data_IF_073549499580
#
_entry.id   IF_073549499580
#
_cell.length_a   1.000
_cell.length_b   1.000
_cell.length_c   1.000
_cell.angle_alpha   90.00
_cell.angle_beta   90.00
_cell.angle_gamma   90.00
#
_symmetry.space_group_name_H-M   'P 1'
#
loop_
_entity.id
_entity.type
_entity.pdbx_description
1 polymer ?
#
# COMPACT_ATOMS: atom_id res chain seq x y z
N UNK A 1 14.27 -6.34 -4.93
CA UNK A 1 13.79 -6.62 -3.60
C UNK A 1 14.00 -7.04 -2.20
N UNK A 2 14.93 -5.81 -2.21
CA UNK A 2 15.53 -5.91 -0.75
C UNK A 2 15.39 -4.48 -0.09
N UNK A 3 14.51 -5.25 0.89
CA UNK A 3 13.97 -3.96 2.28
C UNK A 3 12.48 -3.70 2.04
N UNK A 4 11.52 -4.87 1.45
CA UNK A 4 10.21 -4.24 1.22
C UNK A 4 9.66 -5.17 2.55
N UNK A 5 8.89 -4.81 3.46
CA UNK A 5 8.40 -5.10 4.60
C UNK A 5 6.87 -6.23 4.07
N UNK A 6 7.19 -7.20 3.87
CA UNK A 6 6.17 -8.10 3.64
C UNK A 6 5.50 -9.00 4.75
N UNK A 7 3.90 -8.87 4.68
CA UNK A 7 3.11 -8.80 5.79
C UNK A 7 2.99 -10.68 5.50
N UNK A 8 3.03 -11.23 6.77
CA UNK A 8 2.42 -12.78 6.81
C UNK A 8 1.62 -13.14 8.02
N UNK A 9 0.69 -13.78 6.69
CA UNK A 9 -0.37 -14.60 7.69
C UNK A 9 -0.25 -15.78 8.08
N UNK A 10 0.19 -16.06 9.80
CA UNK A 10 0.33 -17.38 10.29
C UNK A 10 -1.35 -17.92 10.94
N UNK A 11 -1.58 -19.27 10.49
CA UNK A 11 -2.73 -19.70 10.66
C UNK A 11 -1.85 -21.39 11.13
N UNK A 12 -1.90 -21.04 12.85
CA UNK A 12 -1.95 -22.59 14.05
C UNK A 12 -3.16 -23.42 13.90
N UNK A 13 -2.71 -24.92 13.65
CA UNK A 13 -3.53 -25.69 14.00
C UNK A 13 -3.85 -25.88 15.47
N UNK A 14 -4.45 -27.10 15.78
CA UNK A 14 -4.56 -27.80 17.34
C UNK A 14 -3.25 -28.82 17.31
N UNK A 15 -3.61 -29.52 15.73
CA UNK A 15 -2.17 -30.84 15.89
C UNK A 15 -1.11 -30.17 15.27
N UNK A 16 -0.79 -28.94 15.91
CA UNK A 16 0.44 -28.11 15.71
C UNK A 16 0.77 -27.68 14.29
N UNK A 17 0.22 -28.37 13.12
CA UNK A 17 0.75 -27.56 11.74
C UNK A 17 0.00 -26.36 11.55
N UNK A 18 0.71 -25.18 10.44
CA UNK A 18 0.69 -24.19 10.33
C UNK A 18 0.89 -23.81 9.10
N UNK A 19 -0.34 -23.01 8.47
CA UNK A 19 -0.05 -22.22 7.37
C UNK A 19 0.35 -20.69 7.25
N UNK A 20 0.67 -20.37 6.35
CA UNK A 20 1.72 -19.50 6.07
C UNK A 20 1.21 -18.60 4.58
N UNK A 21 0.85 -17.34 4.59
CA UNK A 21 0.13 -16.82 3.74
C UNK A 21 1.21 -15.66 3.36
N UNK A 22 1.77 -15.57 2.31
CA UNK A 22 2.85 -14.28 2.47
C UNK A 22 1.45 -13.13 1.33
N UNK A 23 1.59 -11.76 2.20
CA UNK A 23 0.47 -10.99 1.24
C UNK A 23 1.53 -10.08 0.59
N UNK A 24 1.61 -8.77 -0.38
CA UNK A 24 2.47 -8.29 -0.92
C UNK A 24 2.07 -6.95 0.12
N UNK A 25 2.81 -6.55 0.14
CA UNK A 25 3.83 -4.79 0.90
C UNK A 25 2.43 -3.98 1.26
N UNK A 26 2.83 -3.65 2.35
CA UNK A 26 1.71 -2.69 2.47
C UNK A 26 1.58 -1.21 1.86
N UNK A 27 0.05 -0.95 1.71
CA UNK A 27 0.25 0.25 0.28
C UNK A 27 1.21 0.99 0.79
N UNK A 28 0.71 1.58 2.40
CA UNK A 28 1.86 2.61 2.60
C UNK A 28 2.97 2.69 2.65
N UNK A 29 3.84 1.19 2.39
CA UNK A 29 5.35 1.48 2.25
C UNK A 29 5.73 1.67 0.78
N UNK A 30 4.88 1.07 -0.12
CA UNK A 30 4.85 1.32 -1.66
C UNK A 30 4.76 2.51 -2.19
N UNK A 31 3.72 3.48 -1.27
CA UNK A 31 3.25 4.97 -1.31
C UNK A 31 4.38 5.48 -1.13
N UNK A 32 5.73 5.35 0.54
CA UNK A 32 6.42 6.04 1.10
C UNK A 32 7.65 6.24 0.00
N UNK A 33 7.85 4.97 -1.00
CA UNK A 33 8.75 4.57 -1.79
C UNK A 33 8.47 5.35 -3.08
N UNK A 34 7.76 5.19 -3.85
CA UNK A 34 7.33 5.78 -4.59
C UNK A 34 7.18 7.87 -4.78
N UNK A 35 6.74 7.62 -3.41
CA UNK A 35 6.91 9.64 -3.39
C UNK A 35 8.00 9.90 -2.92
N UNK A 36 9.29 8.94 -2.56
CA UNK A 36 10.29 9.06 -2.04
C UNK A 36 10.67 9.58 -0.61
N UNK A 37 9.43 9.18 0.29
CA UNK A 37 9.52 9.79 1.93
C UNK A 37 10.25 8.81 3.02
N UNK A 38 11.18 9.30 3.60
CA UNK A 38 10.69 8.28 4.79
C UNK A 38 9.84 8.41 5.67
N UNK A 39 8.93 8.83 6.01
CA UNK A 39 7.98 8.81 7.26
C UNK A 39 6.36 9.63 6.72
N UNK A 40 5.15 9.37 6.75
CA UNK A 40 3.93 9.72 6.12
C UNK A 40 3.95 11.39 7.20
N UNK A 41 2.81 12.23 6.88
CA UNK A 41 2.32 13.16 7.64
C UNK A 41 2.10 12.59 8.97
N UNK A 42 2.24 13.66 9.99
CA UNK A 42 1.87 13.88 11.41
C UNK A 42 0.43 14.07 11.23
N UNK A 43 0.40 15.37 10.48
CA UNK A 43 -0.75 15.81 10.03
C UNK A 43 -1.29 16.11 8.46
N UNK A 44 -1.71 14.64 8.27
CA UNK A 44 -2.09 14.43 6.62
C UNK A 44 -3.01 15.78 5.62
N UNK A 45 -3.92 16.39 6.78
CA UNK A 45 -4.53 17.32 5.89
C UNK A 45 -4.00 18.71 5.93
N UNK A 46 -3.02 18.51 7.05
CA UNK A 46 -2.44 20.25 6.86
C UNK A 46 -1.00 20.26 6.46
N UNK A 47 -0.24 19.01 6.35
CA UNK A 47 0.96 19.38 5.96
C UNK A 47 1.14 17.91 5.09
N UNK A 48 1.38 18.15 3.52
CA UNK A 48 1.82 17.51 2.26
C UNK A 48 3.35 17.05 2.93
N UNK A 49 3.44 16.08 2.74
CA UNK A 49 4.64 15.49 2.75
C UNK A 49 6.13 14.59 1.59
N UNK A 50 4.52 14.61 0.65
CA UNK A 50 4.94 13.75 -0.58
C UNK A 50 4.14 14.09 -1.72
N UNK A 51 4.53 13.77 -3.29
CA UNK A 51 3.58 13.52 -4.65
C UNK A 51 3.78 12.28 -4.97
N UNK A 52 2.62 12.01 -5.81
CA UNK A 52 3.33 10.65 -6.84
C UNK A 52 2.37 10.80 -7.86
N UNK A 53 2.74 10.37 -9.13
CA UNK A 53 1.71 10.56 -10.32
C UNK A 53 0.57 9.49 -9.80
N UNK A 54 -0.40 9.81 -11.03
CA UNK A 54 -1.61 8.83 -11.10
C UNK A 54 -0.79 7.64 -11.90
N UNK A 55 0.33 7.37 -12.40
CA UNK A 55 1.20 6.05 -12.97
C UNK A 55 1.28 5.44 -11.98
N UNK A 56 2.11 5.99 -11.06
CA UNK A 56 2.61 5.34 -9.74
C UNK A 56 1.71 4.72 -8.87
N UNK A 57 0.33 5.24 -8.98
CA UNK A 57 -0.90 4.74 -8.42
C UNK A 57 -1.43 3.61 -8.94
N UNK A 58 -1.44 3.45 -10.62
CA UNK A 58 -1.69 2.19 -11.08
C UNK A 58 -0.88 1.17 -10.57
N UNK A 59 0.32 1.27 -11.10
CA UNK A 59 1.28 0.52 -10.99
C UNK A 59 1.31 -0.93 -9.49
N UNK A 60 0.87 1.00 -8.26
CA UNK A 60 1.05 0.11 -7.10
C UNK A 60 -0.79 -0.64 -6.86
N UNK A 61 -1.42 -0.18 -7.83
CA UNK A 61 -3.04 -0.90 -7.51
C UNK A 61 -3.26 -2.23 -8.09
N UNK A 62 -2.23 -2.67 -9.20
CA UNK A 62 -2.02 -3.82 -10.27
C UNK A 62 -1.11 -4.69 -9.62
N UNK A 63 -0.26 -4.04 -8.59
CA UNK A 63 0.76 -4.71 -7.90
C UNK A 63 0.01 -5.47 -6.62
N UNK A 64 -1.05 -4.79 -5.93
CA UNK A 64 -1.33 -4.84 -4.92
C UNK A 64 -3.25 -5.63 -5.12
N UNK A 65 -3.60 -5.64 -6.57
CA UNK A 65 -4.92 -6.10 -6.68
C UNK A 65 -4.94 -7.87 -6.09
N UNK A 66 -4.23 -8.78 -5.97
CA UNK A 66 -4.63 -9.72 -6.04
C UNK A 66 -4.68 -9.80 -4.47
N UNK A 67 -4.29 -8.98 -3.70
CA UNK A 67 -4.97 -8.74 -2.07
C UNK A 67 -6.07 -7.79 -1.83
N UNK A 68 -6.00 -7.26 -2.66
CA UNK A 68 -7.71 -6.24 -3.08
C UNK A 68 -8.41 -6.81 -3.22
N UNK A 69 -9.40 -6.72 -2.12
CA UNK A 69 -10.88 -7.01 -2.62
C UNK A 69 -11.84 -6.14 -3.43
N UNK A 70 -10.96 -5.30 -4.35
CA UNK A 70 -11.50 -4.27 -5.53
C UNK A 70 -11.96 -4.98 -6.96
N UNK A 71 -13.02 -4.77 -7.86
CA UNK A 71 -13.50 -5.24 -8.69
C UNK A 71 -13.26 -5.05 -10.01
N UNK A 72 -12.22 -3.39 -9.84
CA UNK A 72 -11.51 -3.20 -11.27
C UNK A 72 -10.25 -2.57 -10.55
N UNK A 73 -9.45 -2.24 -11.51
CA UNK A 73 -8.03 -1.41 -11.45
C UNK A 73 -8.62 -0.56 -10.97
N UNK A 74 -9.27 0.46 -11.16
CA UNK A 74 -9.61 1.78 -11.11
C UNK A 74 -10.27 1.67 -9.76
N UNK A 75 -11.29 0.81 -9.44
CA UNK A 75 -11.67 0.75 -8.04
C UNK A 75 -10.29 1.03 -6.83
N UNK A 76 -9.06 -0.17 -7.10
CA UNK A 76 -8.18 -0.27 -6.73
C UNK A 76 -7.52 0.64 -6.24
N UNK A 77 -7.45 1.72 -7.52
CA UNK A 77 -6.17 2.92 -7.69
C UNK A 77 -7.34 3.97 -6.56
N UNK A 78 -8.25 3.90 -6.06
CA UNK A 78 -9.45 4.57 -5.51
C UNK A 78 -8.96 4.68 -4.08
N UNK A 79 -8.99 2.84 -3.70
CA UNK A 79 -8.45 2.39 -2.80
C UNK A 79 -6.93 2.85 -1.85
N UNK A 80 -6.10 2.60 -3.19
CA UNK A 80 -4.38 3.56 -2.95
C UNK A 80 -4.71 5.18 -2.89
N UNK A 81 -5.50 5.71 -3.42
CA UNK A 81 -5.41 6.85 -3.41
C UNK A 81 -5.90 7.39 -1.80
N UNK A 82 -7.11 6.93 -1.67
CA UNK A 82 -7.70 7.06 -0.36
C UNK A 82 -6.21 6.99 1.11
N UNK A 83 -5.42 5.72 0.76
CA UNK A 83 -4.41 5.90 1.42
C UNK A 83 -3.23 6.66 1.39
N UNK A 84 -2.70 7.60 0.22
CA UNK A 84 -2.49 8.42 0.06
C UNK A 84 -2.50 9.19 0.62
N UNK A 85 -3.77 9.99 0.50
CA UNK A 85 -4.31 11.20 1.08
C UNK A 85 -4.57 11.12 2.81
N UNK A 86 -4.83 9.73 3.51
CA UNK A 86 -4.34 9.26 4.88
C UNK A 86 -2.57 9.83 5.75
N UNK A 87 -1.69 9.24 4.61
CA UNK A 87 -0.46 9.60 4.50
C UNK A 87 0.15 11.50 4.51
N UNK A 88 -0.75 11.62 3.96
CA UNK A 88 -0.32 13.20 3.74
C UNK A 88 0.56 13.21 2.25
N UNK A 89 0.22 12.48 1.36
CA UNK A 89 0.71 12.46 -0.14
C UNK A 89 -0.21 13.08 -0.92
N UNK A 90 0.24 14.12 -1.77
CA UNK A 90 -0.71 14.51 -3.03
C UNK A 90 -0.71 13.87 -4.25
N UNK A 91 -1.72 12.85 -4.66
CA UNK A 91 -1.60 12.51 -6.09
C UNK A 91 -1.75 13.36 -6.80
N UNK A 92 -0.63 13.83 -7.74
CA UNK A 92 -0.40 14.73 -9.05
C UNK A 92 -1.56 13.86 -10.31
N UNK A 93 -2.28 15.09 -10.70
CA UNK A 93 -3.54 14.54 -12.16
C UNK A 93 -2.42 13.50 -12.70
#
# INVERSE_FOLDING_TARGET
MEGEIIPVQITIYEDRSFDFKLKTPPASDMLRRAAKVEKGSGVPNRAKVGKVSRADIRAIAERKMEDLNAESVEAAMKIIEGTARSMGIEVGA
#
